data_IF_081322713509
#
_entry.id   IF_081322713509
#
_cell.length_a   1.000
_cell.length_b   1.000
_cell.length_c   1.000
_cell.angle_alpha   90.00
_cell.angle_beta   90.00
_cell.angle_gamma   90.00
#
_symmetry.space_group_name_H-M   'P 1'
#
loop_
_entity.id
_entity.type
_entity.pdbx_description
1 polymer ?
#
# COMPACT_ATOMS: atom_id res chain seq x y z
N UNK A 1 33.14 -25.32 46.82
CA UNK A 1 33.21 -24.18 46.36
C UNK A 1 33.11 -23.71 45.47
N UNK A 2 34.10 -24.26 44.37
CA UNK A 2 34.82 -23.46 43.23
C UNK A 2 34.33 -23.75 42.03
N UNK A 3 33.96 -25.88 42.35
CA UNK A 3 33.10 -26.15 41.39
C UNK A 3 31.88 -26.18 41.00
N UNK A 4 30.43 -24.88 41.53
CA UNK A 4 29.93 -24.96 41.91
C UNK A 4 29.92 -23.22 40.87
N UNK A 5 30.79 -22.57 41.79
CA UNK A 5 30.58 -21.46 40.89
C UNK A 5 31.42 -21.75 39.32
N UNK A 6 31.86 -22.54 38.73
CA UNK A 6 32.18 -22.93 37.68
C UNK A 6 30.50 -23.50 36.86
N UNK A 7 29.94 -24.23 37.75
CA UNK A 7 28.65 -24.99 37.07
C UNK A 7 27.61 -23.64 37.07
N UNK A 8 27.64 -22.87 37.90
CA UNK A 8 26.79 -21.55 37.49
C UNK A 8 27.09 -20.62 36.74
N UNK A 9 28.59 -20.36 35.77
CA UNK A 9 29.04 -19.87 34.98
C UNK A 9 29.02 -20.78 34.07
N UNK A 10 28.76 -21.89 33.98
CA UNK A 10 28.53 -22.63 32.52
C UNK A 10 27.19 -22.66 32.55
N UNK A 11 26.17 -22.33 33.22
CA UNK A 11 24.50 -22.60 33.06
C UNK A 11 24.39 -21.08 32.58
N UNK A 12 24.83 -20.00 33.31
CA UNK A 12 24.64 -18.39 32.57
C UNK A 12 25.17 -18.54 30.83
N UNK A 13 26.22 -18.85 30.87
CA UNK A 13 27.03 -18.91 29.40
C UNK A 13 26.09 -19.72 28.11
N UNK A 14 25.85 -20.89 28.86
CA UNK A 14 24.63 -21.92 28.39
C UNK A 14 23.45 -21.16 27.78
N UNK A 15 22.53 -20.63 28.74
CA UNK A 15 21.75 -19.68 28.88
C UNK A 15 21.74 -18.27 27.83
N UNK A 16 23.06 -17.50 27.91
CA UNK A 16 23.17 -16.72 27.32
C UNK A 16 23.34 -16.97 25.68
N UNK A 17 23.98 -17.86 25.32
CA UNK A 17 23.96 -18.77 24.26
C UNK A 17 22.64 -19.10 23.75
N UNK A 18 21.58 -19.71 24.78
CA UNK A 18 20.23 -20.14 23.91
C UNK A 18 19.83 -18.89 23.65
N UNK A 19 19.77 -17.84 24.38
CA UNK A 19 19.44 -16.83 24.26
C UNK A 19 19.27 -15.68 22.63
N UNK A 20 21.24 -16.30 22.75
CA UNK A 20 21.48 -15.33 21.60
C UNK A 20 21.25 -16.35 20.09
N UNK A 21 21.23 -17.73 20.65
CA UNK A 21 20.51 -18.60 19.18
C UNK A 21 19.27 -18.49 18.94
N UNK A 22 18.42 -17.42 20.14
CA UNK A 22 16.85 -17.74 19.91
C UNK A 22 16.77 -16.96 18.72
N UNK A 23 16.20 -17.72 17.67
CA UNK A 23 15.74 -17.01 16.61
C UNK A 23 14.23 -17.00 16.46
N UNK A 24 13.83 -15.54 16.29
CA UNK A 24 12.30 -14.90 16.24
C UNK A 24 11.06 -15.94 15.43
N UNK A 25 10.22 -16.59 15.41
CA UNK A 25 9.52 -16.52 14.17
C UNK A 25 9.52 -16.19 13.28
N UNK A 26 9.64 -14.67 13.25
CA UNK A 26 9.49 -13.95 11.79
C UNK A 26 10.94 -14.39 11.29
N UNK A 27 11.98 -14.36 12.39
CA UNK A 27 13.43 -14.49 11.02
C UNK A 27 13.72 -15.85 10.78
N UNK A 28 13.14 -16.70 11.68
CA UNK A 28 12.69 -18.34 10.60
C UNK A 28 12.06 -17.96 9.60
N UNK A 29 10.41 -17.32 9.32
CA UNK A 29 10.28 -17.15 8.21
C UNK A 29 11.10 -16.03 7.42
N UNK A 30 11.40 -15.21 7.39
CA UNK A 30 12.60 -14.16 6.31
C UNK A 30 13.32 -15.46 5.86
N UNK A 31 14.83 -15.79 6.82
CA UNK A 31 15.63 -16.46 6.28
C UNK A 31 14.57 -17.74 5.52
N UNK A 32 13.81 -18.29 5.73
CA UNK A 32 13.06 -19.44 4.83
C UNK A 32 12.70 -18.46 3.10
N UNK A 33 11.85 -17.25 3.24
CA UNK A 33 11.83 -16.66 2.25
C UNK A 33 12.85 -16.14 1.19
N UNK A 34 14.00 -15.78 1.89
CA UNK A 34 15.32 -15.58 1.25
C UNK A 34 15.77 -16.36 0.29
N UNK A 35 15.28 -18.01 0.98
CA UNK A 35 15.47 -19.41 -0.11
C UNK A 35 15.18 -19.29 -1.34
N UNK A 36 13.56 -18.63 -1.51
CA UNK A 36 13.33 -18.54 -2.77
C UNK A 36 13.82 -17.30 -3.39
N UNK A 37 15.06 -17.25 -4.60
CA UNK A 37 14.98 -15.88 -5.13
C UNK A 37 14.39 -15.40 -6.31
N UNK A 38 13.24 -16.05 -6.77
CA UNK A 38 12.53 -15.25 -7.85
C UNK A 38 11.19 -14.66 -6.68
N UNK A 39 10.92 -14.81 -5.50
CA UNK A 39 9.92 -14.31 -4.59
C UNK A 39 10.23 -13.35 -3.45
N UNK A 40 11.86 -13.72 -3.37
CA UNK A 40 12.65 -12.19 -2.56
C UNK A 40 12.69 -11.30 -3.68
N UNK A 41 13.26 -11.60 -4.56
CA UNK A 41 13.31 -10.57 -6.20
C UNK A 41 12.06 -9.81 -6.45
N UNK A 42 10.95 -10.40 -6.61
CA UNK A 42 9.95 -9.89 -6.43
C UNK A 42 9.33 -8.89 -5.32
N UNK A 43 9.72 -9.46 -4.74
CA UNK A 43 9.52 -8.78 -3.37
C UNK A 43 10.12 -7.11 -3.61
N UNK A 44 11.46 -6.95 -3.57
CA UNK A 44 11.87 -5.56 -4.55
C UNK A 44 11.26 -4.80 -5.52
N UNK A 45 10.83 -5.58 -6.58
CA UNK A 45 10.43 -4.92 -7.41
C UNK A 45 8.84 -4.28 -6.76
N UNK A 46 7.78 -5.02 -5.68
CA UNK A 46 6.50 -4.31 -5.35
C UNK A 46 7.19 -3.39 -4.37
N UNK A 47 8.35 -3.12 -3.79
CA UNK A 47 9.32 -2.36 -3.03
C UNK A 47 9.22 -0.59 -4.41
N UNK A 48 9.79 -1.02 -5.31
CA UNK A 48 10.23 -0.06 -6.57
C UNK A 48 8.86 0.48 -6.93
N UNK A 49 7.81 -0.39 -6.98
CA UNK A 49 6.33 0.10 -7.35
C UNK A 49 5.85 1.32 -6.69
N UNK A 50 6.04 1.09 -5.52
CA UNK A 50 5.82 2.11 -4.27
C UNK A 50 6.54 3.00 -4.23
N UNK A 51 7.93 2.68 -4.45
CA UNK A 51 9.26 4.26 -4.94
C UNK A 51 8.91 4.99 -5.63
N UNK A 52 8.34 4.64 -7.02
CA UNK A 52 7.79 5.12 -8.15
C UNK A 52 6.29 5.48 -8.01
N UNK A 53 5.56 5.04 -7.09
CA UNK A 53 4.14 5.85 -6.87
C UNK A 53 4.49 6.82 -5.55
N UNK A 54 5.95 7.16 -4.89
CA UNK A 54 5.87 8.35 -3.71
C UNK A 54 6.11 8.80 -4.71
N UNK A 55 7.60 8.61 -5.71
CA UNK A 55 8.41 10.01 -6.15
C UNK A 55 7.63 10.15 -7.48
N UNK A 56 6.56 9.85 -7.80
CA UNK A 56 5.17 10.55 -8.93
C UNK A 56 5.52 11.89 -9.04
N UNK A 57 5.87 12.92 -8.22
CA UNK A 57 5.56 14.29 -8.66
C UNK A 57 6.93 15.10 -8.98
N UNK A 58 8.11 13.93 -8.45
CA UNK A 58 9.39 14.32 -8.44
C UNK A 58 9.73 14.16 -9.72
N UNK A 59 9.16 13.36 -10.42
CA UNK A 59 9.65 12.35 -11.79
C UNK A 59 8.46 13.43 -12.50
N UNK A 60 7.31 13.23 -12.62
CA UNK A 60 6.40 14.30 -13.65
C UNK A 60 5.42 15.34 -12.65
N UNK A 61 5.86 16.58 -12.92
CA UNK A 61 4.88 17.35 -12.72
C UNK A 61 4.99 18.92 -13.49
N UNK A 62 4.31 19.23 -13.75
CA UNK A 62 3.75 20.91 -14.41
C UNK A 62 4.63 21.83 -13.60
N UNK A 63 5.12 21.70 -12.31
CA UNK A 63 5.71 23.12 -11.24
C UNK A 63 6.95 22.74 -11.07
N UNK A 64 8.03 23.56 -11.45
CA UNK A 64 9.25 23.41 -11.68
C UNK A 64 9.69 23.59 -9.73
N UNK A 65 11.17 22.72 -9.86
CA UNK A 65 11.62 22.83 -8.19
C UNK A 65 12.37 24.17 -8.54
N UNK A 66 12.69 24.69 -9.33
CA UNK A 66 13.12 26.32 -8.83
C UNK A 66 12.98 27.36 -10.36
N UNK A 67 12.54 28.09 -9.86
CA UNK A 67 12.29 29.61 -10.99
C UNK A 67 12.92 30.48 -10.41
N UNK A 68 13.38 31.19 -11.48
CA UNK A 68 14.36 32.72 -11.01
C UNK A 68 13.69 33.54 -11.97
N UNK A 69 12.67 34.70 -11.73
CA UNK A 69 11.97 35.64 -12.48
C UNK A 69 12.51 36.91 -12.30
N UNK A 70 12.87 37.78 -13.12
CA UNK A 70 13.69 39.15 -13.32
C UNK A 70 12.23 39.73 -12.89
N UNK A 71 12.80 41.06 -12.55
CA UNK A 71 11.52 42.24 -12.64
C UNK A 71 10.92 42.39 -14.06
N UNK A 72 9.68 42.84 -14.42
CA UNK A 72 9.30 43.31 -15.18
C UNK A 72 8.51 42.23 -16.07
N UNK A 73 9.08 40.42 -15.77
CA UNK A 73 7.91 39.82 -16.62
C UNK A 73 7.23 39.01 -15.14
N UNK A 74 5.72 38.80 -16.39
CA UNK A 74 4.61 38.05 -15.37
C UNK A 74 4.13 39.37 -14.36
N UNK A 75 3.34 38.47 -13.55
CA UNK A 75 2.74 39.39 -12.39
C UNK A 75 4.20 40.09 -11.28
N UNK A 76 3.38 41.33 -11.03
CA UNK A 76 4.77 42.51 -10.08
C UNK A 76 5.32 41.66 -8.82
N UNK A 77 4.15 40.27 -8.38
CA UNK A 77 4.21 39.70 -6.95
C UNK A 77 5.20 38.45 -7.63
N UNK A 78 5.61 38.10 -8.85
CA UNK A 78 6.55 37.24 -8.98
C UNK A 78 7.98 36.91 -9.03
N UNK A 79 8.00 38.57 -9.34
CA UNK A 79 9.78 38.57 -9.25
C UNK A 79 10.78 37.92 -8.30
N UNK A 80 11.63 37.35 -8.55
CA UNK A 80 13.17 36.95 -7.41
C UNK A 80 12.65 35.26 -7.76
N UNK A 81 13.19 34.58 -6.88
CA UNK A 81 13.90 32.90 -6.57
C UNK A 81 12.62 32.60 -6.04
N UNK A 82 12.07 31.48 -6.42
CA UNK A 82 10.83 30.62 -6.08
C UNK A 82 11.38 29.63 -6.54
N UNK A 83 10.59 28.68 -5.03
CA UNK A 83 10.46 27.02 -5.17
C UNK A 83 9.30 26.69 -4.93
N UNK A 84 8.32 26.36 -6.19
CA UNK A 84 7.22 26.68 -6.39
C UNK A 84 6.63 24.59 -6.10
N UNK A 85 7.19 24.21 -6.13
CA UNK A 85 7.26 22.04 -6.29
C UNK A 85 6.87 22.08 -4.99
N UNK A 86 7.31 22.47 -4.15
CA UNK A 86 7.68 22.34 -2.48
C UNK A 86 6.22 22.67 -2.38
N UNK A 87 5.56 24.15 -2.39
CA UNK A 87 3.70 24.25 -2.54
C UNK A 87 3.02 23.71 -2.67
N UNK A 88 2.99 23.55 -4.20
CA UNK A 88 2.38 22.77 -5.11
C UNK A 88 1.92 21.37 -4.49
N UNK A 89 2.97 20.34 -3.90
CA UNK A 89 2.62 19.34 -3.41
C UNK A 89 1.79 19.07 -2.77
N UNK A 90 1.44 20.18 -1.59
CA UNK A 90 0.33 20.47 -0.85
C UNK A 90 -1.23 21.01 -0.88
N UNK A 91 -0.81 21.77 -2.26
CA UNK A 91 -1.63 22.69 -2.94
C UNK A 91 -2.96 21.91 -3.82
N UNK A 92 -4.12 21.77 -2.74
CA UNK A 92 -5.59 21.43 -3.28
C UNK A 92 -5.88 21.78 -5.16
N UNK A 93 -5.33 22.55 -5.75
CA UNK A 93 -5.33 23.06 -6.94
C UNK A 93 -4.83 21.87 -7.82
N UNK A 94 -3.50 21.68 -7.39
CA UNK A 94 -2.89 20.51 -7.90
C UNK A 94 -3.29 18.79 -7.41
N UNK A 95 -3.09 18.98 -6.42
CA UNK A 95 -3.80 17.79 -6.10
C UNK A 95 -5.04 17.72 -5.05
N UNK A 96 -5.87 17.29 -5.49
CA UNK A 96 -7.36 17.38 -4.61
C UNK A 96 -7.77 15.73 -4.14
N UNK A 97 -6.95 14.91 -4.17
CA UNK A 97 -7.26 13.23 -3.80
C UNK A 97 -5.97 13.55 -2.19
N UNK A 98 -6.83 13.09 -1.00
CA UNK A 98 -6.24 13.28 0.14
C UNK A 98 -5.27 11.68 0.21
N UNK A 99 -5.02 10.96 -0.88
CA UNK A 99 -4.77 10.08 -1.18
C UNK A 99 -2.95 10.70 -2.11
N UNK A 100 -3.39 11.28 -2.67
CA UNK A 100 -1.80 12.37 -3.27
C UNK A 100 -1.30 12.92 -2.77
N UNK A 101 -1.86 13.87 -1.87
CA UNK A 101 -1.57 14.45 -0.66
C UNK A 101 -0.26 13.82 0.52
N UNK A 102 -1.54 12.35 0.65
CA UNK A 102 -0.60 11.55 1.52
C UNK A 102 0.67 10.55 0.91
N UNK A 103 1.04 10.92 -0.24
CA UNK A 103 1.64 10.13 -0.81
C UNK A 103 3.03 11.25 -0.98
N UNK A 104 2.54 12.71 -1.28
CA UNK A 104 3.18 13.74 -1.25
C UNK A 104 4.04 14.05 -0.02
N UNK A 105 3.36 13.42 1.11
CA UNK A 105 4.16 13.60 2.23
C UNK A 105 4.99 12.75 2.38
N UNK A 106 4.77 10.99 2.42
CA UNK A 106 5.80 10.53 2.43
C UNK A 106 6.88 10.74 1.71
N UNK A 107 6.85 11.55 0.39
CA UNK A 107 8.54 12.17 0.15
C UNK A 107 9.64 12.37 1.68
N UNK A 108 8.81 13.30 1.81
CA UNK A 108 9.84 13.52 3.14
C UNK A 108 9.59 13.41 4.56
N UNK A 109 9.04 11.75 5.00
CA UNK A 109 8.62 11.57 6.05
C UNK A 109 9.38 10.16 5.60
N UNK A 110 9.17 9.73 5.27
CA UNK A 110 9.85 8.77 4.80
C UNK A 110 11.45 8.44 4.80
N UNK A 111 12.46 9.09 4.49
CA UNK A 111 13.60 9.66 4.32
C UNK A 111 14.36 10.22 6.12
N UNK A 112 13.31 10.93 6.49
CA UNK A 112 13.20 11.41 7.89
C UNK A 112 13.02 10.21 9.20
N UNK A 113 11.85 9.62 9.05
CA UNK A 113 11.75 8.37 9.66
C UNK A 113 13.19 7.48 9.70
N UNK A 114 13.47 7.21 8.36
CA UNK A 114 14.39 6.56 8.53
C UNK A 114 15.92 6.88 9.22
N UNK A 115 16.20 8.20 8.65
CA UNK A 115 17.57 8.76 9.80
C UNK A 115 17.18 8.82 11.36
N UNK A 116 15.88 9.10 11.80
CA UNK A 116 15.40 8.62 12.71
C UNK A 116 15.56 7.97 13.49
N UNK A 117 15.35 6.60 13.03
CA UNK A 117 15.24 5.22 13.17
C UNK A 117 17.15 4.72 13.50
N UNK A 118 18.57 5.34 12.61
CA UNK A 118 19.23 4.85 12.63
C UNK A 118 19.42 5.81 13.65
N UNK A 119 19.44 7.19 13.72
CA UNK A 119 19.84 7.80 15.48
C UNK A 119 19.60 6.76 16.36
N UNK A 120 18.30 6.23 16.91
CA UNK A 120 17.81 5.96 17.57
C UNK A 120 18.52 4.62 17.77
N UNK A 121 19.23 3.78 16.68
CA UNK A 121 19.52 2.39 16.52
C UNK A 121 20.54 2.53 17.21
N UNK A 122 21.59 3.77 16.67
CA UNK A 122 23.37 3.83 17.27
C UNK A 122 22.76 4.28 18.78
N UNK A 123 22.30 5.48 19.08
CA UNK A 123 22.14 5.76 20.44
C UNK A 123 22.16 4.72 21.69
N UNK A 124 21.51 3.82 21.44
CA UNK A 124 21.02 2.79 22.23
C UNK A 124 21.79 1.75 22.43
N UNK A 125 22.98 1.33 21.48
CA UNK A 125 24.08 0.64 21.39
C UNK A 125 23.63 -0.82 21.14
N UNK A 126 24.34 -1.97 21.85
CA UNK A 126 23.64 -3.38 21.98
C UNK A 126 22.79 -3.22 22.53
N UNK A 127 21.13 -3.50 22.47
CA UNK A 127 20.45 -3.94 23.14
C UNK A 127 20.02 -5.50 22.93
N UNK A 128 19.52 -5.78 24.10
CA UNK A 128 18.83 -7.47 24.14
C UNK A 128 17.99 -7.60 22.83
N UNK A 129 17.71 -8.61 22.26
CA UNK A 129 16.86 -8.40 21.01
C UNK A 129 15.44 -8.16 20.92
N UNK A 130 14.61 -8.86 22.77
CA UNK A 130 13.57 -8.40 23.21
C UNK A 130 13.55 -6.76 23.21
N UNK A 131 14.33 -5.99 23.76
CA UNK A 131 14.33 -4.91 23.71
C UNK A 131 13.96 -3.90 22.67
N UNK A 132 15.18 -4.40 21.67
CA UNK A 132 15.17 -4.01 20.24
C UNK A 132 13.57 -4.24 19.15
N UNK A 133 12.83 -5.03 19.64
CA UNK A 133 11.96 -5.35 18.89
C UNK A 133 10.86 -4.56 19.59
N UNK A 134 10.63 -4.32 20.79
CA UNK A 134 9.71 -3.30 21.27
C UNK A 134 10.28 -2.04 21.02
N UNK A 135 11.38 -1.54 21.27
CA UNK A 135 11.59 -0.13 20.60
C UNK A 135 11.36 0.22 18.73
N UNK A 136 11.66 -0.95 18.10
CA UNK A 136 11.13 -1.02 17.00
C UNK A 136 9.89 -0.74 16.32
N UNK A 137 8.58 -1.77 17.45
CA UNK A 137 7.33 -1.58 17.24
C UNK A 137 6.60 -0.33 17.71
N UNK A 138 7.82 0.37 19.01
CA UNK A 138 7.39 1.91 19.28
C UNK A 138 7.44 3.10 18.60
N UNK A 139 8.49 2.75 17.44
CA UNK A 139 9.04 3.58 16.93
C UNK A 139 7.82 3.76 15.22
N UNK A 140 7.28 2.35 15.28
CA UNK A 140 6.78 2.60 13.50
C UNK A 140 5.23 2.79 14.65
N UNK A 141 4.69 2.43 15.19
CA UNK A 141 3.54 2.82 16.08
C UNK A 141 3.58 4.69 16.40
N UNK A 142 4.61 5.34 16.59
CA UNK A 142 4.47 6.38 17.20
C UNK A 142 4.84 6.94 15.43
N UNK A 143 5.64 6.86 14.79
CA UNK A 143 5.62 7.06 13.19
C UNK A 143 4.53 7.51 12.54
N UNK A 144 3.44 6.08 12.19
CA UNK A 144 2.41 6.19 11.61
C UNK A 144 1.37 6.67 12.57
N UNK A 145 1.38 7.37 13.63
CA UNK A 145 0.26 8.41 14.54
C UNK A 145 1.11 9.71 14.15
N UNK A 146 2.13 10.02 14.21
CA UNK A 146 2.81 11.08 13.90
C UNK A 146 2.40 11.83 12.42
N UNK A 147 2.61 10.30 11.56
CA UNK A 147 2.02 10.75 10.29
C UNK A 147 0.78 11.04 9.68
N UNK A 148 -0.08 10.40 10.90
CA UNK A 148 -1.64 10.53 10.20
C UNK A 148 -1.92 11.93 11.28
N UNK A 149 -0.98 12.35 12.32
CA UNK A 149 -1.89 14.06 12.85
C UNK A 149 -1.18 15.22 11.96
N UNK A 150 -0.45 14.68 11.04
CA UNK A 150 0.49 15.81 10.04
C UNK A 150 -0.25 15.66 8.86
N UNK A 151 -0.70 14.54 8.28
CA UNK A 151 -1.53 14.16 7.32
C UNK A 151 -2.98 15.21 7.72
N UNK A 152 -3.74 15.00 8.60
CA UNK A 152 -4.51 15.16 9.03
C UNK A 152 -4.66 16.82 9.09
N UNK A 153 -3.77 17.66 9.81
CA UNK A 153 -3.57 18.93 9.65
C UNK A 153 -3.48 19.48 7.99
N UNK A 154 -2.33 18.85 7.14
CA UNK A 154 -2.40 19.40 6.17
C UNK A 154 -3.49 19.46 5.25
N UNK A 155 -4.32 18.39 5.58
CA UNK A 155 -5.44 18.06 4.69
C UNK A 155 -6.87 18.96 4.92
N UNK A 156 -6.78 19.12 6.43
CA UNK A 156 -8.13 20.21 6.70
C UNK A 156 -7.09 21.81 6.56
N UNK A 157 -6.10 21.62 6.38
CA UNK A 157 -5.63 23.51 6.67
C UNK A 157 -6.27 23.97 4.80
N UNK A 158 -5.73 22.86 4.14
CA UNK A 158 -6.50 23.07 2.79
C UNK A 158 -6.12 23.90 1.57
N UNK A 159 -4.82 24.25 1.69
CA UNK A 159 -3.93 25.03 0.99
C UNK A 159 -3.83 25.15 -0.28
N UNK A 160 -4.48 26.42 -1.00
CA UNK A 160 -4.49 26.83 -2.65
C UNK A 160 -3.55 27.61 -2.58
N UNK A 161 -2.59 27.82 -3.66
CA UNK A 161 -1.97 29.15 -3.87
C UNK A 161 -2.75 29.51 -5.33
N UNK A 162 -2.34 30.81 -5.99
CA UNK A 162 -2.85 31.13 -7.36
C UNK A 162 -2.00 30.34 -7.95
N UNK A 163 -2.79 30.15 -9.19
CA UNK A 163 -2.57 29.38 -10.03
C UNK A 163 -1.73 30.28 -11.14
N UNK A 164 -0.57 29.45 -11.28
CA UNK A 164 0.81 29.93 -12.20
C UNK A 164 0.65 29.07 -12.97
N UNK A 165 0.83 29.83 -14.58
CA UNK A 165 1.31 28.65 -15.77
C UNK A 165 3.00 29.17 -15.51
N UNK A 166 3.51 28.22 -15.35
CA UNK A 166 4.96 27.82 -15.05
C UNK A 166 5.31 27.33 -16.36
N UNK A 167 4.88 26.82 -17.05
CA UNK A 167 5.23 26.15 -18.31
C UNK A 167 5.30 27.50 -19.66
N UNK A 168 4.40 28.39 -19.45
CA UNK A 168 3.88 29.49 -20.53
C UNK A 168 5.40 30.52 -19.73
N UNK A 169 5.29 30.58 -18.57
CA UNK A 169 6.74 31.64 -18.07
C UNK A 169 7.61 30.78 -18.47
N UNK A 170 8.12 29.60 -18.56
CA UNK A 170 9.57 29.30 -19.09
C UNK A 170 9.90 29.89 -20.13
N UNK A 171 8.75 29.50 -21.29
CA UNK A 171 9.10 29.97 -22.50
C UNK A 171 9.51 31.27 -22.70
N UNK A 172 10.04 31.88 -21.75
CA UNK A 172 10.54 33.61 -22.09
C UNK A 172 12.15 33.24 -21.53
N UNK A 173 13.14 33.64 -22.22
CA UNK A 173 14.60 33.13 -22.41
C UNK A 173 15.05 33.99 -20.63
N UNK A 174 14.30 35.08 -20.49
CA UNK A 174 14.74 35.76 -19.24
C UNK A 174 14.33 35.40 -17.44
N UNK A 175 13.88 33.75 -17.76
CA UNK A 175 13.13 33.02 -16.90
C UNK A 175 14.13 32.07 -17.05
N UNK A 176 14.58 31.91 -15.69
CA UNK A 176 15.13 30.49 -15.24
C UNK A 176 14.66 29.53 -14.67
N UNK A 177 14.14 28.49 -14.95
CA UNK A 177 13.31 26.98 -14.53
C UNK A 177 14.07 26.10 -14.27
N UNK A 178 14.07 24.93 -13.67
CA UNK A 178 14.33 23.72 -13.69
C UNK A 178 13.54 22.57 -13.18
N UNK A 179 13.09 22.04 -13.87
CA UNK A 179 11.52 21.22 -14.11
C UNK A 179 11.89 19.66 -13.49
N UNK A 180 10.83 18.79 -13.24
CA UNK A 180 10.30 17.32 -13.16
C UNK A 180 11.29 17.18 -14.55
N UNK A 181 11.30 15.66 -14.77
CA UNK A 181 12.05 15.07 -15.56
C UNK A 181 10.96 15.38 -16.86
N UNK A 182 9.72 15.12 -16.59
CA UNK A 182 8.21 15.17 -17.54
C UNK A 182 7.80 16.46 -16.80
N UNK A 183 7.71 17.70 -17.68
CA UNK A 183 6.46 18.79 -17.71
C UNK A 183 5.68 18.89 -17.60
N UNK A 184 4.52 17.60 -16.88
CA UNK A 184 3.19 17.30 -17.45
C UNK A 184 2.92 16.95 -16.21
N UNK A 185 1.97 17.28 -15.70
CA UNK A 185 0.66 16.77 -14.97
C UNK A 185 -0.25 15.76 -15.10
N UNK A 186 -0.86 14.50 -14.45
CA UNK A 186 -1.69 14.15 -15.09
C UNK A 186 -3.02 14.34 -15.12
N UNK A 187 -3.05 15.86 -14.50
CA UNK A 187 -4.38 16.49 -14.78
C UNK A 187 -4.72 17.50 -16.17
N UNK A 188 -3.44 17.65 -16.80
CA UNK A 188 -3.62 18.75 -17.44
C UNK A 188 -3.67 18.37 -19.23
N UNK A 189 -4.65 19.16 -19.35
CA UNK A 189 -5.35 19.32 -20.78
C UNK A 189 -5.21 19.97 -21.63
N UNK A 190 -4.44 19.20 -22.77
CA UNK A 190 -3.90 19.84 -23.97
C UNK A 190 -4.74 19.02 -25.36
N UNK A 191 -5.91 19.99 -25.29
CA UNK A 191 -6.63 20.15 -26.94
C UNK A 191 -6.07 19.84 -27.96
N UNK A 192 -5.06 20.55 -28.13
CA UNK A 192 -4.02 20.57 -29.39
C UNK A 192 -3.22 19.20 -29.20
N UNK A 193 -3.22 18.46 -28.41
CA UNK A 193 -2.44 17.45 -28.66
C UNK A 193 -3.12 16.32 -28.39
N UNK A 194 -3.67 16.26 -28.65
CA UNK A 194 -4.68 15.04 -28.79
C UNK A 194 -4.44 13.91 -29.22
N UNK A 195 -4.50 12.26 -29.17
CA UNK A 195 -4.50 11.07 -29.59
C UNK A 195 -3.23 11.02 -29.95
N UNK A 196 -1.83 12.07 -29.11
CA UNK A 196 -0.57 12.01 -30.03
C UNK A 196 0.12 10.38 -29.95
N UNK A 197 0.70 10.33 -30.84
CA UNK A 197 1.12 9.07 -31.06
C UNK A 197 2.77 9.42 -30.32
N UNK A 198 3.32 8.10 -29.46
CA UNK A 198 4.45 8.18 -28.77
C UNK A 198 5.81 8.81 -29.40
N UNK A 199 6.48 9.95 -29.48
CA UNK A 199 7.44 10.85 -29.62
C UNK A 199 8.46 11.36 -28.19
N UNK A 200 9.19 12.19 -28.48
CA UNK A 200 10.52 12.72 -27.61
C UNK A 200 9.95 13.28 -26.25
N UNK A 201 8.63 14.06 -26.63
CA UNK A 201 7.74 14.66 -25.63
C UNK A 201 6.47 14.12 -24.51
N UNK A 202 6.29 13.49 -25.37
CA UNK A 202 5.24 12.56 -25.13
C UNK A 202 5.60 11.04 -24.88
N UNK A 203 6.04 10.44 -23.93
CA UNK A 203 6.98 9.13 -24.21
C UNK A 203 5.91 7.79 -25.01
N UNK A 204 4.44 8.07 -24.12
CA UNK A 204 4.12 7.10 -24.76
C UNK A 204 2.46 7.51 -25.20
N UNK A 205 2.54 9.07 -25.39
CA UNK A 205 1.51 9.42 -27.03
C UNK A 205 0.69 10.02 -25.71
N UNK A 206 -0.62 11.02 -25.98
CA UNK A 206 -1.48 11.56 -25.39
C UNK A 206 -2.61 10.53 -25.08
N UNK A 207 -3.50 10.92 -24.57
CA UNK A 207 -5.17 10.37 -24.55
C UNK A 207 -6.24 11.51 -24.87
N UNK A 208 -7.51 10.79 -25.19
CA UNK A 208 -8.61 11.85 -25.75
C UNK A 208 -8.59 13.45 -25.24
N UNK A 209 -8.22 13.47 -24.22
CA UNK A 209 -7.67 14.99 -23.69
C UNK A 209 -6.39 15.23 -23.73
N UNK A 210 -5.41 15.31 -23.98
CA UNK A 210 -4.67 15.43 -24.53
C UNK A 210 -3.72 15.15 -23.20
N UNK A 211 -3.82 14.67 -22.67
CA UNK A 211 -2.97 14.08 -21.08
C UNK A 211 -1.87 13.52 -21.37
N UNK A 212 -0.80 13.54 -20.49
CA UNK A 212 0.24 12.38 -20.82
C UNK A 212 0.36 11.13 -20.64
N UNK A 213 0.24 9.78 -21.28
CA UNK A 213 0.15 8.81 -20.67
C UNK A 213 0.70 8.27 -20.04
N UNK A 214 2.04 8.37 -20.35
CA UNK A 214 3.13 7.78 -19.21
C UNK A 214 3.20 8.19 -17.52
N UNK A 215 3.05 9.98 -17.86
CA UNK A 215 2.50 10.59 -16.04
C UNK A 215 1.04 9.88 -15.40
N UNK A 216 0.31 9.84 -16.50
CA UNK A 216 -1.02 8.96 -15.96
C UNK A 216 -0.43 7.79 -15.43
N UNK A 217 0.07 6.52 -15.76
CA UNK A 217 0.51 5.26 -15.40
C UNK A 217 1.35 5.59 -14.67
N UNK A 218 2.44 6.30 -13.64
CA UNK A 218 3.18 6.96 -12.83
C UNK A 218 2.32 7.13 -11.62
N UNK A 219 1.19 8.42 -11.85
CA UNK A 219 0.08 8.26 -11.12
C UNK A 219 -0.90 7.28 -10.72
N UNK A 220 -0.97 6.91 -11.41
CA UNK A 220 -2.01 5.52 -11.53
C UNK A 220 -1.40 4.48 -10.78
N UNK A 221 -0.14 4.44 -10.62
CA UNK A 221 0.32 3.14 -9.68
C UNK A 221 0.10 3.36 -8.03
N UNK A 222 -0.07 5.13 -7.89
CA UNK A 222 -0.74 5.34 -6.26
C UNK A 222 -2.10 4.61 -6.33
N UNK A 223 -3.06 4.67 -6.91
CA UNK A 223 -4.65 4.67 -7.02
C UNK A 223 -4.42 2.89 -7.05
N UNK A 224 -4.01 1.82 -8.01
CA UNK A 224 -4.16 0.84 -8.52
C UNK A 224 -3.65 -0.14 -6.84
N UNK A 225 -2.26 0.53 -6.51
CA UNK A 225 -1.78 0.00 -5.52
C UNK A 225 -2.39 0.42 -4.36
N UNK A 226 -3.20 1.52 -3.50
CA UNK A 226 -3.57 2.03 -2.52
C UNK A 226 -5.13 1.40 -2.72
N UNK A 227 -6.07 1.24 -3.62
CA UNK A 227 -7.17 0.59 -3.64
C UNK A 227 -6.87 -1.04 -3.55
N UNK A 228 -5.71 -1.90 -3.67
CA UNK A 228 -5.44 -2.86 -4.00
C UNK A 228 -5.43 -3.21 -2.31
N UNK A 229 -4.46 -2.49 -1.99
CA UNK A 229 -4.09 -2.63 -0.26
C UNK A 229 -5.01 -2.47 0.55
N UNK A 230 -5.84 -1.16 0.49
CA UNK A 230 -6.86 -0.50 1.85
C UNK A 230 -8.55 -1.47 1.49
N UNK A 231 -8.31 -2.25 0.22
CA UNK A 231 -9.33 -2.83 0.36
C UNK A 231 -9.22 -4.57 0.71
N UNK A 232 -8.22 -4.76 0.24
CA UNK A 232 -8.07 -5.99 1.24
C UNK A 232 -7.47 -6.14 3.03
N UNK A 233 -7.14 -4.54 3.30
CA UNK A 233 -7.06 -4.56 4.66
C UNK A 233 -8.87 -4.76 5.57
N UNK A 234 -9.64 -4.12 4.69
CA UNK A 234 -10.63 -4.00 5.23
C UNK A 234 -11.45 -5.21 5.29
N UNK A 235 -11.37 -5.98 4.26
CA UNK A 235 -11.92 -7.58 3.71
C UNK A 235 -11.31 -8.46 4.97
N UNK A 236 -10.45 -8.07 4.82
CA UNK A 236 -8.94 -9.21 5.93
C UNK A 236 -9.54 -8.47 7.41
N UNK A 237 -9.67 -7.75 7.65
CA UNK A 237 -10.13 -7.09 9.02
C UNK A 237 -11.47 -7.70 9.15
N UNK A 238 -12.21 -7.43 8.91
CA UNK A 238 -13.66 -8.15 8.78
C UNK A 238 -13.72 -9.47 9.15
N UNK A 239 -13.19 -10.35 7.58
CA UNK A 239 -13.09 -11.92 8.05
C UNK A 239 -12.37 -12.73 8.84
N UNK A 240 -11.41 -11.60 9.80
CA UNK A 240 -10.48 -11.94 11.05
C UNK A 240 -11.41 -12.02 12.17
N UNK A 241 -11.84 -10.83 12.12
CA UNK A 241 -13.18 -10.66 13.49
C UNK A 241 -14.36 -11.84 13.39
N UNK A 242 -14.81 -12.34 11.89
CA UNK A 242 -16.07 -12.98 11.82
C UNK A 242 -15.74 -14.21 11.76
N UNK A 243 -14.60 -14.50 11.06
CA UNK A 243 -14.26 -15.59 11.43
C UNK A 243 -13.54 -16.46 12.69
N UNK A 244 -12.92 -15.51 13.14
CA UNK A 244 -12.16 -15.92 14.91
C UNK A 244 -13.77 -15.91 15.62
N UNK A 245 -14.84 -15.30 15.71
CA UNK A 245 -15.27 -15.14 16.38
C UNK A 245 -16.28 -16.25 15.94
N UNK A 246 -16.45 -16.86 14.91
CA UNK A 246 -17.26 -18.09 14.29
C UNK A 246 -16.56 -19.96 14.71
N UNK A 247 -15.48 -19.35 14.39
CA UNK A 247 -14.20 -20.78 15.06
C UNK A 247 -14.35 -20.79 16.62
N UNK A 248 -14.49 -19.84 17.25
CA UNK A 248 -14.05 -19.71 18.75
C UNK A 248 -14.69 -20.18 19.94
N UNK A 249 -15.69 -19.11 19.50
CA UNK A 249 -17.11 -19.87 20.05
C UNK A 249 -18.09 -20.64 19.41
N UNK A 250 -18.46 -20.68 18.03
CA UNK A 250 -19.02 -21.63 17.92
C UNK A 250 -20.18 -21.91 18.09
N UNK A 251 -21.18 -23.30 17.92
CA UNK A 251 -22.41 -23.17 18.45
C UNK A 251 -23.51 -22.03 17.30
N UNK A 252 -24.56 -21.11 18.14
CA UNK A 252 -25.22 -20.04 17.49
C UNK A 252 -23.97 -18.86 16.48
N UNK A 253 -22.92 -18.22 17.31
CA UNK A 253 -22.26 -17.44 16.54
C UNK A 253 -21.52 -17.96 15.19
N UNK A 254 -20.84 -19.22 14.95
CA UNK A 254 -20.81 -20.03 14.30
C UNK A 254 -22.03 -20.64 13.07
N UNK A 255 -23.03 -20.61 13.40
CA UNK A 255 -24.31 -20.62 12.49
C UNK A 255 -24.78 -19.56 12.06
N UNK A 256 -24.95 -18.20 12.82
CA UNK A 256 -24.84 -16.87 12.22
C UNK A 256 -23.90 -16.50 10.91
N UNK A 257 -22.65 -16.80 11.45
CA UNK A 257 -21.67 -16.27 10.35
C UNK A 257 -21.60 -17.03 9.21
N UNK A 258 -21.81 -18.56 9.41
CA UNK A 258 -21.85 -19.26 8.19
C UNK A 258 -23.12 -18.71 7.50
N UNK A 259 -24.38 -19.10 8.06
CA UNK A 259 -25.41 -18.12 7.30
C UNK A 259 -24.76 -16.59 6.62
N UNK A 260 -24.55 -15.81 6.98
CA UNK A 260 -24.28 -14.47 6.59
C UNK A 260 -23.47 -15.00 5.15
N UNK A 261 -22.21 -15.89 5.54
CA UNK A 261 -21.42 -16.25 4.43
C UNK A 261 -22.16 -16.68 3.08
N UNK A 262 -22.96 -17.80 3.57
CA UNK A 262 -23.64 -18.36 2.52
C UNK A 262 -24.81 -17.68 1.58
N UNK A 263 -25.16 -16.50 2.37
CA UNK A 263 -26.11 -15.70 1.56
C UNK A 263 -25.11 -14.43 0.73
N UNK A 264 -23.97 -14.32 1.24
CA UNK A 264 -23.10 -13.65 0.69
C UNK A 264 -22.38 -14.42 -0.91
N UNK A 265 -22.24 -15.31 -0.66
CA UNK A 265 -22.04 -16.60 -1.85
C UNK A 265 -22.87 -16.56 -2.81
N UNK A 266 -24.24 -16.14 -2.50
CA UNK A 266 -24.96 -16.84 -3.49
C UNK A 266 -25.01 -15.51 -4.76
N UNK A 267 -24.43 -14.55 -4.15
CA UNK A 267 -24.16 -13.17 -5.64
C UNK A 267 -22.85 -12.90 -5.60
N UNK A 268 -22.91 -13.54 -7.37
CA UNK A 268 -21.55 -13.46 -7.49
C UNK A 268 -20.79 -12.17 -7.39
N UNK A 269 -19.41 -12.19 -6.85
CA UNK A 269 -19.05 -10.88 -6.27
C UNK A 269 -18.57 -10.12 -7.07
N UNK A 270 -18.04 -9.94 -8.46
CA UNK A 270 -18.00 -9.16 -9.57
C UNK A 270 -19.26 -8.32 -9.47
N UNK A 271 -20.58 -8.99 -9.89
CA UNK A 271 -21.80 -8.50 -10.36
C UNK A 271 -22.64 -7.50 -8.80
N UNK A 272 -22.25 -7.84 -7.71
CA UNK A 272 -22.64 -7.48 -6.37
C UNK A 272 -21.67 -5.86 -6.57
N UNK A 273 -20.34 -5.93 -6.48
CA UNK A 273 -19.75 -4.88 -6.80
C UNK A 273 -20.44 -3.67 -7.60
N UNK A 274 -20.01 -4.05 -8.85
CA UNK A 274 -21.08 -3.74 -10.18
C UNK A 274 -22.23 -3.01 -10.08
N UNK A 275 -23.37 -3.64 -9.58
CA UNK A 275 -24.43 -3.09 -8.73
C UNK A 275 -24.56 -2.34 -7.52
N UNK A 276 -23.80 -2.55 -6.50
CA UNK A 276 -23.37 -1.10 -5.64
C UNK A 276 -23.12 0.02 -6.14
N UNK A 277 -21.74 -0.24 -7.10
CA UNK A 277 -21.08 0.72 -7.57
C UNK A 277 -22.34 1.74 -7.95
N UNK A 278 -23.54 1.31 -9.24
CA UNK A 278 -23.99 1.68 -9.85
C UNK A 278 -25.21 2.95 -8.69
N UNK A 279 -25.43 2.45 -7.55
CA UNK A 279 -26.20 3.24 -6.77
C UNK A 279 -24.83 4.41 -6.60
N UNK A 280 -24.40 4.79 -7.31
CA UNK A 280 -23.34 5.95 -6.71
C UNK A 280 -23.34 7.04 -7.68
N UNK A 281 -23.61 7.93 -7.88
CA UNK A 281 -24.04 8.97 -8.82
C UNK A 281 -22.29 9.76 -9.17
N UNK A 282 -21.87 9.65 -7.91
CA UNK A 282 -20.23 10.33 -8.18
C UNK A 282 -19.38 9.83 -7.35
N UNK A 283 -18.08 8.79 -7.65
CA UNK A 283 -17.71 7.59 -6.65
C UNK A 283 -16.48 8.36 -7.04
N UNK A 284 -15.94 8.43 -5.50
CA UNK A 284 -14.49 8.29 -5.31
C UNK A 284 -13.56 7.20 -5.19
N UNK A 285 -12.24 7.13 -5.51
CA UNK A 285 -11.26 6.07 -5.09
C UNK A 285 -12.14 5.32 -3.65
N UNK A 286 -12.55 6.09 -2.70
CA UNK A 286 -12.77 5.56 -1.12
C UNK A 286 -13.93 4.76 -1.80
N UNK A 287 -14.77 4.70 -2.40
CA UNK A 287 -16.34 4.22 -2.52
C UNK A 287 -15.91 2.76 -3.20
N UNK A 288 -15.09 2.48 -4.35
CA UNK A 288 -14.75 1.49 -4.35
C UNK A 288 -14.24 0.70 -3.83
N UNK A 289 -13.11 1.16 -3.19
CA UNK A 289 -12.66 0.71 -2.26
C UNK A 289 -12.83 0.08 -0.59
N UNK A 290 -13.88 0.14 -0.33
CA UNK A 290 -14.82 0.05 0.33
C UNK A 290 -15.92 -1.29 -0.16
N UNK A 291 -16.79 -0.72 -1.17
CA UNK A 291 -17.41 -1.65 -2.06
C UNK A 291 -16.56 -3.05 -2.36
N UNK A 292 -15.06 -3.51 -2.63
CA UNK A 292 -14.54 -4.84 -2.64
C UNK A 292 -14.02 -4.93 -1.48
N UNK A 293 -13.89 -4.14 -0.17
CA UNK A 293 -13.54 -4.47 1.05
C UNK A 293 -14.76 -4.60 1.85
N UNK A 294 -16.09 -4.68 1.59
CA UNK A 294 -17.38 -5.08 2.19
C UNK A 294 -17.92 -6.58 1.40
N UNK A 295 -17.36 -6.80 0.25
CA UNK A 295 -18.00 -7.68 -0.40
C UNK A 295 -16.59 -8.95 -0.20
N UNK A 296 -15.79 -8.82 0.17
CA UNK A 296 -14.52 -9.56 -0.35
C UNK A 296 -14.36 -10.42 0.89
N UNK A 297 -14.52 -10.05 2.22
CA UNK A 297 -14.45 -10.98 3.16
C UNK A 297 -15.20 -12.25 3.71
N UNK A 298 -15.32 -12.70 3.02
CA UNK A 298 -16.34 -14.11 3.03
C UNK A 298 -15.02 -15.54 2.86
N UNK A 299 -14.18 -15.26 2.01
CA UNK A 299 -13.03 -16.40 1.76
C UNK A 299 -12.22 -16.27 3.21
N UNK A 300 -11.74 -15.13 3.50
CA UNK A 300 -11.40 -14.75 4.90
C UNK A 300 -11.69 -15.28 6.17
N UNK A 301 -13.05 -15.24 6.13
CA UNK A 301 -13.52 -15.27 7.31
C UNK A 301 -13.37 -17.17 7.49
N UNK A 302 -13.98 -17.64 6.39
CA UNK A 302 -14.21 -19.46 6.50
C UNK A 302 -12.48 -19.88 6.54
N UNK A 303 -11.59 -19.21 5.94
CA UNK A 303 -9.75 -19.58 6.34
C UNK A 303 -9.78 -19.43 7.71
N UNK A 304 -10.15 -18.19 7.86
CA UNK A 304 -9.53 -17.70 9.82
C UNK A 304 -10.85 -18.83 10.84
N UNK A 305 -11.98 -19.08 10.10
CA UNK A 305 -12.54 -19.91 11.29
C UNK A 305 -12.08 -21.35 11.10
N UNK A 306 -11.65 -21.82 10.01
CA UNK A 306 -10.87 -23.15 10.03
C UNK A 306 -9.68 -23.38 10.92
N UNK A 307 -9.13 -22.18 10.44
CA UNK A 307 -7.47 -21.98 11.67
C UNK A 307 -7.85 -21.92 12.91
N UNK A 308 -9.06 -21.00 13.33
CA UNK A 308 -9.22 -21.19 14.94
C UNK A 308 -10.20 -22.56 15.39
N UNK A 309 -10.52 -23.23 14.75
CA UNK A 309 -11.65 -24.51 15.29
C UNK A 309 -9.87 -25.49 15.07
N UNK A 310 -8.60 -25.36 14.22
CA UNK A 310 -7.69 -26.38 14.38
C UNK A 310 -6.84 -25.67 15.51
N UNK A 311 -6.62 -25.24 15.95
CA UNK A 311 -5.67 -24.34 16.68
C UNK A 311 -6.15 -24.21 18.09
N UNK A 312 -7.62 -24.23 18.33
CA UNK A 312 -8.21 -25.02 19.78
C UNK A 312 -7.72 -25.99 20.41
N UNK A 313 -7.92 -26.95 19.11
CA UNK A 313 -7.36 -28.06 19.78
C UNK A 313 -6.55 -28.51 20.00
N UNK A 314 -5.54 -27.86 19.86
CA UNK A 314 -4.41 -27.70 20.12
C UNK A 314 -3.43 -27.78 21.66
N UNK A 315 -2.77 -28.76 21.89
CA UNK A 315 -2.22 -28.75 23.15
C UNK A 315 -1.72 -27.47 23.96
N UNK A 316 -1.46 -27.08 23.28
CA UNK A 316 -0.68 -25.43 23.76
C UNK A 316 -1.69 -24.72 24.28
N UNK A 317 -2.76 -24.44 23.73
CA UNK A 317 -4.45 -24.04 24.00
C UNK A 317 -5.13 -24.63 24.50
N UNK A 318 -5.46 -26.05 24.53
CA UNK A 318 -6.05 -26.92 26.35
C UNK A 318 -4.88 -26.73 27.45
N UNK A 319 -3.76 -26.53 27.57
CA UNK A 319 -3.47 -26.31 29.15
C UNK A 319 -3.57 -24.92 29.11
N UNK A 320 -3.28 -23.71 28.30
CA UNK A 320 -3.84 -22.79 28.58
C UNK A 320 -5.66 -22.35 28.80
N UNK A 321 -6.40 -23.26 28.35
CA UNK A 321 -7.40 -23.25 29.26
C UNK A 321 -7.78 -24.23 30.08
N UNK A 322 -6.52 -24.63 30.34
CA UNK A 322 -6.64 -25.60 32.15
C UNK A 322 -5.96 -24.55 32.75
N UNK A 323 -5.27 -24.24 32.38
CA UNK A 323 -4.72 -23.25 33.63
C UNK A 323 -6.17 -21.83 34.19
N UNK A 324 -6.34 -22.04 33.69
CA UNK A 324 -7.85 -21.02 33.91
C UNK A 324 -7.59 -19.91 33.16
N UNK A 325 -6.66 -19.59 32.08
CA UNK A 325 -6.44 -17.80 31.02
C UNK A 325 -7.90 -17.83 30.80
N UNK A 326 -8.03 -16.15 30.84
CA UNK A 326 -9.20 -15.52 30.36
C UNK A 326 -9.07 -15.86 28.45
N UNK A 327 -10.85 -16.13 28.21
CA UNK A 327 -11.02 -16.66 26.70
C UNK A 327 -10.25 -15.24 25.88
N UNK A 328 -9.93 -14.23 26.13
CA UNK A 328 -9.62 -12.86 25.55
C UNK A 328 -7.93 -12.99 25.75
N UNK A 329 -7.53 -13.42 26.80
CA UNK A 329 -5.99 -13.89 26.61
C UNK A 329 -5.35 -14.57 25.59
N UNK A 330 -6.30 -16.38 25.72
CA UNK A 330 -5.91 -17.65 24.70
C UNK A 330 -6.20 -17.04 23.41
N UNK A 331 -7.19 -16.10 22.68
CA UNK A 331 -7.50 -15.98 21.37
C UNK A 331 -6.44 -14.66 21.00
N UNK A 332 -6.25 -13.87 22.07
CA UNK A 332 -5.53 -12.65 21.10
C UNK A 332 -3.95 -12.67 21.09
N UNK A 333 -3.58 -13.77 22.32
CA UNK A 333 -2.23 -13.73 22.87
C UNK A 333 -1.67 -15.81 22.27
N UNK A 334 -2.65 -16.61 21.98
CA UNK A 334 -2.57 -17.76 21.38
C UNK A 334 -2.89 -18.52 20.18
N UNK A 335 -4.32 -18.20 20.43
CA UNK A 335 -4.93 -18.92 18.84
C UNK A 335 -4.68 -17.42 17.62
N UNK A 336 -4.80 -16.40 17.81
CA UNK A 336 -4.74 -15.38 16.53
C UNK A 336 -3.26 -15.24 16.32
N UNK A 337 -2.15 -14.68 16.90
CA UNK A 337 -1.01 -15.04 15.99
C UNK A 337 -0.75 -15.88 15.61
N UNK A 338 -1.28 -17.60 15.34
CA UNK A 338 -0.43 -18.45 14.48
C UNK A 338 -2.20 -18.79 13.23
N UNK A 339 -2.90 -17.93 13.82
CA UNK A 339 -3.87 -18.29 13.05
C UNK A 339 -3.32 -17.01 11.61
N UNK A 340 -2.98 -16.29 11.84
CA UNK A 340 -2.59 -15.13 11.10
C UNK A 340 -1.88 -15.17 10.18
N UNK A 341 -0.78 -16.64 10.03
CA UNK A 341 -0.02 -17.16 8.54
C UNK A 341 -0.68 -16.92 7.83
N UNK A 342 -1.64 -17.78 7.38
CA UNK A 342 -2.14 -18.07 6.34
C UNK A 342 -2.91 -16.89 5.49
N UNK A 343 -3.39 -16.32 6.37
CA UNK A 343 -4.14 -14.79 6.04
C UNK A 343 -3.57 -13.84 5.46
N UNK A 344 -2.19 -13.89 6.00
CA UNK A 344 -1.10 -13.07 5.58
C UNK A 344 -0.93 -13.29 3.50
N UNK A 345 -0.69 -14.71 3.79
CA UNK A 345 -0.89 -15.32 2.59
C UNK A 345 -2.09 -15.35 1.51
N UNK A 346 -2.83 -15.65 2.01
CA UNK A 346 -4.24 -15.14 1.45
C UNK A 346 -4.87 -13.69 0.80
N UNK A 347 -4.31 -12.30 2.00
CA UNK A 347 -4.44 -11.21 1.87
C UNK A 347 -3.32 -10.45 0.59
N UNK A 348 -2.06 -11.20 0.57
CA UNK A 348 -1.15 -10.78 -0.54
C UNK A 348 -1.33 -11.58 -1.89
N UNK A 349 -2.31 -12.40 -2.10
CA UNK A 349 -3.30 -12.99 -2.89
C UNK A 349 -4.41 -11.67 -3.63
N UNK A 350 -4.72 -11.50 -2.64
CA UNK A 350 -6.15 -10.53 -2.60
C UNK A 350 -5.71 -8.84 -3.10
N UNK A 351 -4.87 -8.86 -2.85
CA UNK A 351 -4.15 -7.31 -3.21
C UNK A 351 -4.38 -7.20 -4.92
N UNK A 352 -3.70 -8.65 -5.42
CA UNK A 352 -3.54 -8.63 -7.18
C UNK A 352 -4.90 -9.08 -7.44
N UNK A 353 -5.82 -9.80 -6.41
CA UNK A 353 -7.31 -9.71 -7.22
C UNK A 353 -7.86 -8.31 -7.22
N UNK A 354 -7.80 -7.91 -6.22
CA UNK A 354 -8.33 -5.94 -6.23
C UNK A 354 -8.03 -5.78 -7.11
N UNK A 355 -6.61 -5.45 -7.21
CA UNK A 355 -6.37 -4.57 -8.69
C UNK A 355 -7.06 -4.94 -9.95
N UNK A 356 -7.24 -6.67 -9.98
CA UNK A 356 -7.99 -6.43 -11.43
C UNK A 356 -9.51 -6.64 -11.42
N UNK A 357 -10.08 -6.41 -9.89
CA UNK A 357 -11.65 -5.87 -9.35
C UNK A 357 -11.61 -4.20 -10.35
N UNK A 358 -10.54 -3.88 -9.46
CA UNK A 358 -10.92 -2.04 -9.74
C UNK A 358 -10.51 -2.10 -11.65
N UNK A 359 -9.44 -2.30 -11.86
CA UNK A 359 -9.59 -2.01 -13.60
C UNK A 359 -10.34 -2.52 -14.19
N UNK A 360 -10.98 -3.79 -13.49
CA UNK A 360 -12.18 -4.34 -14.93
C UNK A 360 -13.18 -3.34 -14.54
N UNK A 361 -13.58 -2.77 -13.07
CA UNK A 361 -14.72 -1.76 -12.97
C UNK A 361 -14.50 -0.35 -13.75
N UNK A 362 -13.39 -0.04 -13.68
CA UNK A 362 -12.23 0.96 -14.17
C UNK A 362 -12.79 0.87 -16.08
N UNK A 363 -12.30 -0.17 -16.56
CA UNK A 363 -12.71 -0.66 -18.45
C UNK A 363 -13.74 -0.88 -18.21
N UNK A 364 -15.11 -0.85 -18.00
CA UNK A 364 -16.50 -0.84 -17.91
C UNK A 364 -16.95 0.46 -17.64
N UNK A 365 -16.29 1.69 -17.54
CA UNK A 365 -16.41 3.08 -17.26
C UNK A 365 -16.80 3.69 -15.41
N UNK A 366 -16.82 2.23 -15.14
CA UNK A 366 -17.29 2.38 -13.41
C UNK A 366 -16.56 2.78 -12.29
N UNK A 367 -14.91 3.60 -13.06
CA UNK A 367 -13.96 3.95 -12.30
C UNK A 367 -14.17 5.54 -11.73
N UNK A 368 -13.44 6.05 -10.97
CA UNK A 368 -13.54 7.75 -10.69
C UNK A 368 -13.06 8.44 -11.49
N UNK A 369 -13.71 9.46 -12.07
CA UNK A 369 -13.33 10.26 -13.39
C UNK A 369 -12.00 10.65 -13.30
N UNK A 370 -12.00 11.68 -12.41
CA UNK A 370 -10.79 12.06 -11.70
C UNK A 370 -9.54 12.00 -11.67
N UNK A 371 -9.73 10.94 -10.98
CA UNK A 371 -8.65 9.47 -10.68
C UNK A 371 -7.90 8.80 -12.07
N UNK A 372 -6.55 9.26 -11.93
CA UNK A 372 -5.85 7.98 -13.33
C UNK A 372 -5.27 6.81 -12.90
N UNK A 373 -6.26 5.82 -12.46
CA UNK A 373 -6.39 4.50 -12.53
C UNK A 373 -5.57 3.98 -13.55
N UNK A 374 -4.95 2.38 -13.88
CA UNK A 374 -4.65 1.67 -14.83
C UNK A 374 -5.79 1.60 -15.56
N UNK A 375 -6.81 1.49 -14.52
CA UNK A 375 -8.04 1.08 -15.71
C UNK A 375 -8.94 1.88 -16.31
N UNK A 376 -8.89 3.42 -15.90
CA UNK A 376 -9.42 4.47 -16.74
C UNK A 376 -8.38 4.60 -17.95
N UNK A 377 -7.09 4.27 -17.76
CA UNK A 377 -6.43 4.41 -18.96
C UNK A 377 -6.83 3.25 -20.18
N UNK A 378 -7.07 2.36 -19.41
CA UNK A 378 -7.92 0.92 -20.40
C UNK A 378 -8.72 1.56 -21.07
N UNK A 379 -9.67 2.12 -20.27
CA UNK A 379 -11.10 2.52 -21.04
C UNK A 379 -10.42 3.53 -22.39
N UNK A 380 -9.85 4.74 -22.15
CA UNK A 380 -9.37 5.24 -23.15
C UNK A 380 -9.17 4.76 -24.30
N UNK A 381 -7.78 3.61 -24.44
CA UNK A 381 -7.54 3.11 -25.02
C UNK A 381 -8.55 2.05 -26.21
N UNK A 382 -9.59 1.56 -25.23
CA UNK A 382 -10.79 0.85 -26.02
C UNK A 382 -11.48 1.92 -26.71
N UNK A 383 -11.70 3.04 -26.64
CA UNK A 383 -12.14 3.97 -26.71
C UNK A 383 -11.54 4.80 -28.36
N UNK A 384 -10.59 5.16 -28.04
CA UNK A 384 -10.06 5.19 -29.02
C UNK A 384 -8.95 3.71 -30.17
N UNK A 385 -9.09 3.07 -29.55
CA UNK A 385 -8.15 2.24 -30.58
C UNK A 385 -6.80 2.38 -31.03
N UNK A 386 -6.53 2.86 -29.66
CA UNK A 386 -4.60 2.90 -29.80
C UNK A 386 -4.48 1.79 -29.07
N UNK A 387 -3.31 1.05 -29.48
CA UNK A 387 -2.85 0.05 -28.76
C UNK A 387 -2.07 0.52 -27.72
N UNK A 388 -0.97 1.54 -27.69
CA UNK A 388 -0.10 1.59 -26.67
C UNK A 388 -1.12 2.38 -25.60
N UNK A 389 -2.33 3.09 -25.64
CA UNK A 389 -3.50 3.13 -23.73
C UNK A 389 -3.73 1.76 -23.79
N UNK A 390 -3.78 0.81 -24.20
CA UNK A 390 -4.40 -0.22 -24.31
C UNK A 390 -3.10 -1.00 -23.06
N UNK A 391 -1.88 -1.34 -24.15
CA UNK A 391 -0.65 -2.17 -23.68
C UNK A 391 0.07 -1.66 -22.10
N UNK A 392 0.29 -0.43 -22.18
CA UNK A 392 1.26 0.32 -21.57
C UNK A 392 0.87 -0.09 -19.95
N UNK A 393 -1.00 0.54 -19.90
CA UNK A 393 -1.65 -0.02 -18.19
C UNK A 393 -1.42 -1.35 -18.29
N UNK A 394 -1.79 -2.02 -18.98
CA UNK A 394 -1.95 -3.66 -19.25
C UNK A 394 -0.65 -4.14 -19.20
N UNK A 395 0.27 -3.53 -19.22
CA UNK A 395 2.17 -4.27 -18.63
C UNK A 395 1.95 -4.03 -17.30
N UNK A 396 1.49 -2.48 -16.71
CA UNK A 396 1.58 -2.26 -15.24
C UNK A 396 1.25 -3.06 -14.58
N UNK A 397 -0.37 -3.33 -14.79
CA UNK A 397 -1.04 -4.31 -14.18
C UNK A 397 -0.48 -5.78 -14.21
N UNK A 398 -0.65 -5.96 -15.06
CA UNK A 398 0.53 -7.50 -15.64
C UNK A 398 1.86 -7.89 -14.59
N UNK A 399 2.64 -6.80 -14.70
CA UNK A 399 3.47 -6.81 -13.82
C UNK A 399 3.34 -7.08 -12.33
N UNK A 400 2.54 -5.87 -12.01
CA UNK A 400 2.65 -5.82 -10.65
C UNK A 400 1.49 -7.22 -9.95
N UNK A 401 0.48 -7.53 -10.62
CA UNK A 401 -0.33 -8.95 -10.16
C UNK A 401 0.89 -10.28 -10.28
N UNK A 402 1.52 -10.37 -11.26
CA UNK A 402 3.18 -11.28 -11.44
C UNK A 402 3.68 -10.95 -9.86
N UNK A 403 4.44 -9.89 -9.77
CA UNK A 403 5.19 -9.56 -8.48
C UNK A 403 4.65 -10.04 -7.28
N UNK A 404 3.33 -9.58 -7.20
CA UNK A 404 2.21 -9.91 -5.96
C UNK A 404 2.34 -10.89 -5.80
N UNK A 405 1.89 -12.17 -6.60
CA UNK A 405 1.71 -13.38 -6.73
C UNK A 405 2.80 -14.15 -6.37
N UNK A 406 3.93 -13.98 -7.38
CA UNK A 406 5.43 -14.69 -6.51
C UNK A 406 5.96 -14.07 -4.93
N UNK A 407 5.67 -13.34 -4.69
CA UNK A 407 5.90 -12.91 -2.99
C UNK A 407 4.65 -13.55 -2.34
N UNK A 408 3.83 -13.63 -2.68
CA UNK A 408 2.23 -14.79 -1.75
C UNK A 408 2.62 -16.05 -1.98
N UNK A 409 3.03 -16.34 -2.97
CA UNK A 409 4.07 -17.93 -3.26
C UNK A 409 4.86 -17.94 -2.18
N UNK A 410 5.86 -17.21 -2.40
CA UNK A 410 7.19 -17.30 -1.00
C UNK A 410 6.70 -17.02 0.16
N UNK A 411 6.08 -16.71 0.64
CA UNK A 411 5.27 -16.25 1.54
C UNK A 411 4.49 -17.69 2.21
N UNK A 412 3.81 -18.25 1.51
CA UNK A 412 3.46 -19.44 1.51
C UNK A 412 4.38 -20.40 2.15
N UNK A 413 5.23 -20.67 1.28
CA UNK A 413 6.49 -21.83 1.33
C UNK A 413 7.20 -21.44 2.28
N UNK A 414 7.41 -19.98 2.86
CA UNK A 414 7.95 -19.63 4.45
C UNK A 414 7.09 -20.19 4.89
N UNK A 415 5.95 -19.80 5.58
CA UNK A 415 5.09 -20.29 6.28
C UNK A 415 4.86 -21.88 6.41
N UNK A 416 5.30 -22.65 5.36
CA UNK A 416 4.66 -23.85 5.37
C UNK A 416 5.84 -24.82 6.26
N UNK A 417 5.59 -25.57 7.65
CA UNK A 417 6.58 -25.98 8.46
C UNK A 417 7.08 -27.40 7.65
N UNK A 418 6.49 -27.98 6.72
CA UNK A 418 6.76 -29.25 5.88
C UNK A 418 8.05 -28.72 5.26
N UNK A 419 8.47 -27.99 4.90
CA UNK A 419 9.60 -27.29 4.07
C UNK A 419 10.89 -26.68 4.64
N UNK A 420 10.53 -26.75 5.76
CA UNK A 420 11.80 -26.63 6.47
C UNK A 420 12.59 -27.49 7.24
N UNK A 421 13.40 -27.84 5.66
CA UNK A 421 14.46 -28.41 5.78
C UNK A 421 15.79 -27.35 6.07
#
# INVERSE_FOLDING_TARGET
MEDIKQAEAARIAARAKAEADFKSYGDIIWNQFQKYPLSYYSMYGVVWLFVIAVLAPVLALNVPFYANIPEGVGAANLAGIHFPWFTALFDRNFFESGLDIFFNMLIFTLPLNFVIWLVLKKSKGELKRRDFVTMRTRFVLWSALGQSIVFTLVYLGGFREPYVDWITLSGDSSVSTFFPLLKYSYRDVDLSSVILDPDFTHWLGTDREGRDVFTRILYGTRISLTIGVVAVAIYTTIGVILGGLAGYFGKWVDMVVLRLVEVMICFPTFFLILTLRGFIDDPSIFHIMLIIGLTGWTGIARLVRAEFLRLKRQDFVQAAIALGLTERRIIFRHVMPNALGPVFVSATFGVAGAILIEASLSFLGLGPATAPSWGQILTAGRETGKDVLILAPGLAIFVTVILLNLVGEGARDALDPKLRK
#
